data_IF_151561499960
#
_entry.id   IF_151561499960
#
_cell.length_a   1.000
_cell.length_b   1.000
_cell.length_c   1.000
_cell.angle_alpha   90.00
_cell.angle_beta   90.00
_cell.angle_gamma   90.00
#
_symmetry.space_group_name_H-M   'P 1'
#
loop_
_entity.id
_entity.type
_entity.pdbx_description
1 polymer ?
#
# COMPACT_ATOMS: atom_id res chain seq x y z
N UNK A 1 1.61 -29.25 -9.08
CA UNK A 1 1.70 -27.96 -8.16
C UNK A 1 3.14 -27.81 -8.01
N UNK A 2 3.48 -26.89 -8.18
CA UNK A 2 5.23 -26.70 -8.29
C UNK A 2 5.43 -25.81 -7.57
N UNK A 3 5.68 -26.17 -6.24
CA UNK A 3 6.13 -24.62 -5.37
C UNK A 3 7.59 -24.80 -5.68
N UNK A 4 8.35 -24.30 -6.49
CA UNK A 4 9.87 -23.94 -6.95
C UNK A 4 10.71 -22.92 -6.41
N UNK A 5 11.46 -23.33 -5.76
CA UNK A 5 12.56 -22.82 -4.65
C UNK A 5 12.83 -21.27 -4.92
N UNK A 6 12.04 -20.52 -4.58
CA UNK A 6 13.17 -18.94 -4.28
C UNK A 6 14.37 -19.52 -4.16
N UNK A 7 15.59 -18.84 -4.45
CA UNK A 7 16.78 -18.95 -4.28
C UNK A 7 17.29 -18.73 -2.64
N UNK A 8 17.69 -19.53 -1.96
CA UNK A 8 17.70 -19.10 -0.53
C UNK A 8 18.71 -18.27 0.03
N UNK A 9 19.38 -17.33 -0.71
CA UNK A 9 20.13 -16.16 -1.08
C UNK A 9 18.93 -15.24 -0.91
N UNK A 10 18.18 -14.84 -1.66
CA UNK A 10 16.77 -13.66 -1.62
C UNK A 10 16.29 -13.98 -0.25
N UNK A 11 16.02 -15.23 0.26
CA UNK A 11 15.27 -15.18 1.68
C UNK A 11 15.96 -15.03 2.82
N UNK A 12 17.25 -14.76 2.39
CA UNK A 12 18.22 -14.35 3.23
C UNK A 12 17.90 -13.04 3.64
N UNK A 13 17.54 -11.90 2.51
CA UNK A 13 17.80 -10.51 2.46
C UNK A 13 16.42 -10.39 2.35
N UNK A 14 15.22 -10.85 2.87
CA UNK A 14 13.77 -10.49 3.16
C UNK A 14 13.40 -10.67 4.57
N UNK A 15 13.12 -10.23 5.46
CA UNK A 15 12.82 -10.93 6.91
C UNK A 15 11.61 -10.54 7.31
N UNK A 16 10.67 -10.24 6.24
CA UNK A 16 8.50 -10.02 6.84
C UNK A 16 8.51 -11.66 7.28
N UNK A 17 8.09 -11.67 8.60
CA UNK A 17 7.44 -12.83 9.42
C UNK A 17 5.89 -12.89 9.55
N UNK A 18 5.88 -14.44 9.72
CA UNK A 18 4.54 -14.70 9.97
C UNK A 18 3.40 -13.81 10.88
N UNK A 19 2.65 -13.56 10.80
CA UNK A 19 1.33 -12.61 11.56
C UNK A 19 2.17 -11.28 11.42
N UNK A 20 2.53 -10.58 10.60
CA UNK A 20 3.34 -9.14 9.69
C UNK A 20 1.87 -9.31 8.64
N UNK A 21 1.29 -7.79 8.44
CA UNK A 21 1.04 -7.72 7.11
C UNK A 21 1.44 -6.74 6.10
N UNK A 22 1.44 -6.42 5.29
CA UNK A 22 2.09 -5.25 4.21
C UNK A 22 1.57 -4.53 3.41
N UNK A 23 1.14 -3.75 3.40
CA UNK A 23 0.81 -3.07 2.37
C UNK A 23 1.87 -2.27 1.26
N UNK A 24 1.71 -2.95 0.05
CA UNK A 24 2.45 -1.73 -0.94
C UNK A 24 1.37 -0.79 -1.63
N UNK A 25 1.84 -0.02 -1.61
CA UNK A 25 1.39 0.99 -2.03
C UNK A 25 1.34 1.20 -3.70
N UNK A 26 0.21 1.18 -4.52
CA UNK A 26 0.06 1.61 -6.19
C UNK A 26 0.95 2.41 -6.52
N UNK A 27 2.01 2.05 -7.55
CA UNK A 27 3.30 3.21 -7.90
C UNK A 27 2.92 3.55 -9.26
N UNK A 28 4.43 3.60 -9.95
CA UNK A 28 4.52 3.37 -11.32
C UNK A 28 6.21 3.63 -11.35
N UNK A 29 6.41 2.64 -12.09
CA UNK A 29 7.47 2.31 -13.26
C UNK A 29 7.77 3.57 -14.20
N UNK A 30 9.20 3.70 -14.40
CA UNK A 30 9.32 4.46 -15.75
C UNK A 30 11.02 4.28 -16.95
N UNK A 31 10.91 4.32 -17.68
CA UNK A 31 11.76 3.63 -18.38
C UNK A 31 13.69 4.28 -18.05
N UNK A 32 14.61 4.10 -18.09
CA UNK A 32 16.16 4.38 -17.77
C UNK A 32 16.98 4.12 -19.11
N UNK A 33 18.22 4.51 -18.86
CA UNK A 33 19.00 4.20 -19.17
C UNK A 33 18.95 3.76 -21.10
N UNK A 34 18.13 5.03 -21.80
CA UNK A 34 17.79 5.21 -23.00
C UNK A 34 16.05 4.41 -23.22
N UNK A 35 15.68 3.43 -22.49
CA UNK A 35 14.77 2.48 -22.51
C UNK A 35 15.09 1.35 -22.00
N UNK A 36 16.05 0.54 -21.72
CA UNK A 36 16.28 -0.93 -21.44
C UNK A 36 17.07 -1.46 -20.10
N UNK A 37 16.07 -0.52 -19.35
CA UNK A 37 15.78 -0.82 -18.00
C UNK A 37 14.36 0.19 -17.62
N UNK A 38 13.48 -0.28 -16.37
CA UNK A 38 12.71 0.47 -16.07
C UNK A 38 13.37 0.95 -14.40
N UNK A 39 12.96 1.98 -14.10
CA UNK A 39 13.03 2.14 -12.46
C UNK A 39 11.59 2.50 -12.13
N UNK A 40 11.31 1.54 -11.19
CA UNK A 40 9.91 1.04 -10.07
C UNK A 40 10.10 1.73 -8.83
N UNK A 41 9.56 2.87 -8.48
CA UNK A 41 9.52 3.48 -6.98
C UNK A 41 8.63 2.69 -6.18
N UNK A 42 9.05 1.63 -5.40
CA UNK A 42 8.49 0.90 -4.08
C UNK A 42 8.33 1.54 -3.14
N UNK A 43 7.20 1.76 -2.55
CA UNK A 43 6.77 1.95 -1.28
C UNK A 43 5.73 1.47 -0.44
N UNK A 44 5.50 1.95 0.95
CA UNK A 44 4.54 0.80 1.73
C UNK A 44 4.85 0.66 3.10
N UNK A 45 4.27 0.04 3.68
CA UNK A 45 4.13 -0.22 5.66
C UNK A 45 3.81 -1.47 5.70
N UNK A 46 4.62 -1.98 7.41
CA UNK A 46 4.39 -3.27 7.35
C UNK A 46 3.97 -2.55 9.22
N UNK A 47 2.68 -3.53 9.17
CA UNK A 47 2.23 -3.70 10.99
C UNK A 47 1.83 -5.17 11.46
N UNK A 48 1.91 -5.02 12.49
CA UNK A 48 1.67 -6.20 13.17
C UNK A 48 0.38 -7.05 13.04
N UNK A 49 -0.39 -7.90 12.37
CA UNK A 49 -0.85 -9.17 12.98
C UNK A 49 -1.44 -8.85 14.84
N UNK A 50 -2.22 -8.05 15.20
CA UNK A 50 -2.16 -7.75 16.33
C UNK A 50 -3.40 -7.28 17.19
N UNK A 51 -4.19 -7.32 18.24
CA UNK A 51 -5.05 -6.68 19.07
C UNK A 51 -4.27 -5.14 19.26
N UNK A 52 -5.47 -4.34 19.37
CA UNK A 52 -5.26 -2.95 19.60
C UNK A 52 -5.07 -2.85 21.06
N UNK A 53 -3.91 -2.00 21.26
CA UNK A 53 -3.27 -1.68 22.44
C UNK A 53 -4.75 -0.93 23.49
N UNK A 54 -4.47 -1.02 24.66
CA UNK A 54 -5.38 -0.60 25.47
C UNK A 54 -5.90 0.93 25.37
N UNK A 55 -3.99 1.68 25.18
CA UNK A 55 -4.12 3.15 24.83
C UNK A 55 -4.81 3.41 23.55
N UNK A 56 -4.24 2.35 22.89
CA UNK A 56 -5.50 3.25 21.38
C UNK A 56 -6.80 2.35 21.18
N UNK A 57 -7.15 1.95 22.09
CA UNK A 57 -8.77 1.77 22.09
C UNK A 57 -9.16 2.71 23.19
N UNK A 58 -8.40 3.74 23.60
CA UNK A 58 -8.66 4.92 24.59
C UNK A 58 -8.99 6.20 23.55
N UNK A 59 -8.05 6.50 23.03
CA UNK A 59 -7.78 6.82 21.47
C UNK A 59 -8.84 7.04 20.52
N UNK A 60 -9.09 5.37 20.08
CA UNK A 60 -10.08 5.11 18.93
C UNK A 60 -11.78 5.67 19.52
N UNK A 61 -11.85 5.49 21.11
CA UNK A 61 -13.36 5.96 21.88
C UNK A 61 -13.21 7.55 21.78
N UNK A 62 -12.05 8.26 22.21
CA UNK A 62 -11.98 9.64 22.15
C UNK A 62 -12.33 10.47 20.79
N UNK A 63 -11.86 9.71 20.06
CA UNK A 63 -12.07 9.81 17.93
C UNK A 63 -13.52 9.61 18.04
N UNK A 64 -14.21 8.67 18.22
CA UNK A 64 -15.98 8.50 18.10
C UNK A 64 -16.84 9.99 18.49
N UNK A 65 -16.10 10.43 19.75
CA UNK A 65 -16.94 11.06 20.84
C UNK A 65 -16.77 12.17 19.98
N UNK A 66 -15.76 12.79 19.91
CA UNK A 66 -14.53 13.85 18.92
C UNK A 66 -15.98 14.39 17.56
N UNK A 67 -15.84 13.66 17.56
CA UNK A 67 -16.51 13.46 15.62
C UNK A 67 -18.27 13.81 15.95
N UNK A 68 -18.94 13.55 16.90
CA UNK A 68 -20.33 13.70 17.98
C UNK A 68 -20.90 13.27 16.56
N UNK A 69 -20.52 12.19 16.08
CA UNK A 69 -21.80 10.74 15.47
C UNK A 69 -22.71 10.07 15.90
N UNK A 70 -24.00 10.22 15.48
CA UNK A 70 -24.70 8.84 16.54
C UNK A 70 -24.15 7.49 16.47
N UNK A 71 -23.75 7.22 17.83
CA UNK A 71 -23.81 5.47 18.19
C UNK A 71 -24.48 4.99 16.74
N UNK A 72 -25.81 5.28 16.37
CA UNK A 72 -26.72 4.01 15.45
C UNK A 72 -26.39 4.47 13.89
N UNK A 73 -25.70 5.67 13.75
CA UNK A 73 -25.32 6.07 12.45
C UNK A 73 -23.88 5.47 12.05
N UNK A 74 -23.27 4.79 13.14
CA UNK A 74 -22.09 3.97 12.66
C UNK A 74 -22.20 2.90 12.43
N UNK A 75 -21.39 2.56 11.32
CA UNK A 75 -21.41 1.12 10.17
C UNK A 75 -19.68 0.89 11.32
N UNK A 76 -20.43 0.08 12.39
CA UNK A 76 -18.99 -0.60 13.14
C UNK A 76 -18.12 -1.52 12.03
N UNK A 77 -18.21 -1.65 11.16
CA UNK A 77 -17.93 -2.53 10.00
C UNK A 77 -16.72 -2.02 9.53
N UNK A 78 -17.69 -0.96 8.85
CA UNK A 78 -16.60 -0.22 8.18
C UNK A 78 -15.50 0.72 9.47
N UNK A 79 -15.96 1.15 9.93
CA UNK A 79 -15.08 1.77 11.13
C UNK A 79 -13.86 0.62 11.66
N UNK A 80 -14.14 -0.22 11.78
CA UNK A 80 -13.24 -1.65 12.53
C UNK A 80 -11.91 -1.81 11.00
N UNK A 81 -12.70 -1.83 10.10
CA UNK A 81 -11.93 -2.39 8.89
C UNK A 81 -10.87 -0.82 8.34
N UNK A 82 -11.58 0.22 8.73
CA UNK A 82 -10.48 1.49 8.44
C UNK A 82 -9.78 1.95 9.26
N UNK A 83 -9.94 2.32 10.64
CA UNK A 83 -9.24 2.13 12.05
C UNK A 83 -8.25 1.45 12.08
N UNK A 84 -8.14 0.08 11.54
CA UNK A 84 -7.03 -1.10 11.85
C UNK A 84 -5.39 -0.61 11.33
N UNK A 85 -5.35 0.30 10.41
CA UNK A 85 -4.30 0.88 9.83
C UNK A 85 -3.38 1.60 10.31
N UNK A 86 -4.14 2.49 11.33
CA UNK A 86 -3.72 2.96 12.58
C UNK A 86 -3.80 2.96 13.60
N UNK A 87 -4.63 1.77 13.71
CA UNK A 87 -4.47 1.43 15.35
C UNK A 87 -3.45 0.13 15.18
N UNK A 88 -2.87 -0.64 14.34
CA UNK A 88 -1.83 -1.59 14.54
C UNK A 88 -0.85 -1.22 14.76
N UNK A 89 0.15 -1.97 15.70
CA UNK A 89 1.61 -1.61 15.68
C UNK A 89 2.56 -1.58 14.71
N UNK A 90 3.32 -0.89 14.16
CA UNK A 90 3.92 -0.98 13.06
C UNK A 90 5.54 -1.45 13.55
N UNK A 91 6.36 -1.89 12.08
CA UNK A 91 6.68 -3.09 12.37
C UNK A 91 7.89 -2.25 11.92
N UNK A 92 9.24 -1.95 12.48
CA UNK A 92 10.83 -1.06 12.26
C UNK A 92 11.69 -2.75 12.15
N UNK A 93 12.84 -1.81 11.31
CA UNK A 93 13.55 -2.84 11.01
C UNK A 93 13.94 -4.06 10.01
N UNK A 94 12.49 -5.00 9.07
CA UNK A 94 12.34 -5.05 8.60
C UNK A 94 12.99 -4.69 7.14
N UNK A 95 13.53 -6.02 6.41
CA UNK A 95 14.32 -6.02 5.03
C UNK A 95 13.08 -6.33 4.28
N UNK A 96 12.49 -5.82 3.00
CA UNK A 96 12.10 -6.37 2.48
C UNK A 96 12.69 -6.31 0.76
N UNK A 97 11.81 -7.42 0.28
CA UNK A 97 12.23 -7.93 -1.34
C UNK A 97 10.83 -8.24 -2.07
N UNK A 98 11.21 -7.19 -3.51
CA UNK A 98 10.10 -8.02 -4.24
C UNK A 98 10.47 -8.83 -5.53
N UNK A 99 9.24 -9.50 -5.38
CA UNK A 99 9.39 -10.13 -6.50
C UNK A 99 8.57 -10.24 -7.78
N UNK A 100 9.38 -10.27 -8.50
CA UNK A 100 8.80 -9.65 -9.91
C UNK A 100 8.79 -10.85 -11.13
N UNK A 101 8.00 -11.58 -11.46
CA UNK A 101 8.10 -13.00 -11.98
C UNK A 101 8.66 -13.62 -11.22
N UNK A 102 9.65 -14.42 -12.06
CA UNK A 102 10.87 -15.40 -11.29
C UNK A 102 11.97 -14.34 -10.66
N UNK A 103 12.45 -13.23 -10.45
CA UNK A 103 13.28 -12.48 -10.25
C UNK A 103 12.93 -11.82 -8.76
N UNK A 104 14.14 -11.54 -8.02
CA UNK A 104 13.91 -11.39 -6.84
C UNK A 104 14.71 -9.63 -6.35
N UNK A 105 14.06 -8.22 -6.19
CA UNK A 105 14.45 -7.28 -5.83
C UNK A 105 14.65 -6.86 -4.53
N UNK A 106 16.08 -7.10 -3.46
CA UNK A 106 15.83 -6.62 -2.23
C UNK A 106 15.63 -4.95 -2.44
N UNK A 107 15.27 -4.44 -1.42
CA UNK A 107 15.22 -2.99 -1.39
C UNK A 107 16.54 -3.07 -0.15
N UNK A 108 17.41 -1.37 -0.36
CA UNK A 108 18.47 -1.15 0.17
C UNK A 108 18.40 -1.01 1.77
N UNK A 109 17.04 -0.45 2.06
CA UNK A 109 16.94 -0.17 3.13
C UNK A 109 15.94 -0.63 4.34
N UNK A 110 15.97 -0.72 5.65
CA UNK A 110 15.05 -1.58 6.40
C UNK A 110 13.80 -0.78 6.65
N UNK A 111 12.67 -1.16 6.96
CA UNK A 111 11.84 -0.31 7.38
C UNK A 111 11.68 1.02 8.53
N UNK A 112 11.57 1.88 8.59
CA UNK A 112 11.47 2.99 9.37
C UNK A 112 10.76 2.53 10.91
N UNK A 113 11.03 3.57 11.69
CA UNK A 113 10.77 3.74 12.95
C UNK A 113 9.13 3.89 12.98
N UNK A 114 8.18 4.09 11.94
CA UNK A 114 6.99 4.14 11.68
C UNK A 114 6.63 2.87 10.77
N UNK A 115 7.08 1.92 10.49
CA UNK A 115 7.25 0.41 9.30
C UNK A 115 7.07 1.06 7.89
N UNK A 116 7.11 2.31 7.66
CA UNK A 116 7.19 2.80 6.06
C UNK A 116 8.61 2.15 6.19
N UNK A 117 8.33 1.88 4.30
CA UNK A 117 9.99 1.18 3.60
C UNK A 117 9.53 2.20 1.99
N UNK A 118 10.68 2.11 1.60
CA UNK A 118 10.59 2.99 0.33
C UNK A 118 12.01 2.48 -0.09
N UNK A 119 12.31 2.64 -1.24
CA UNK A 119 12.97 2.38 -2.14
C UNK A 119 12.75 2.20 -3.69
N UNK A 120 14.00 2.26 -4.90
CA UNK A 120 13.73 1.79 -6.30
C UNK A 120 14.48 0.51 -6.20
N UNK A 121 14.10 -0.33 -7.61
CA UNK A 121 13.92 -0.97 -8.18
C UNK A 121 14.47 -1.43 -9.71
N UNK A 122 15.38 -1.71 -9.92
CA UNK A 122 15.90 -1.57 -11.25
C UNK A 122 15.81 -2.89 -12.20
N UNK A 123 14.59 -2.63 -13.28
CA UNK A 123 14.33 -3.84 -13.90
C UNK A 123 14.72 -4.14 -15.09
N UNK A 124 15.44 -5.21 -16.04
CA UNK A 124 16.06 -4.99 -17.56
C UNK A 124 14.34 -5.22 -18.34
N UNK A 125 14.36 -4.26 -19.19
CA UNK A 125 13.04 -4.25 -20.22
C UNK A 125 12.79 -5.92 -20.64
N UNK A 126 13.39 -6.24 -20.76
CA UNK A 126 13.11 -7.63 -21.33
C UNK A 126 12.46 -8.63 -20.41
N UNK A 127 12.85 -8.04 -18.69
CA UNK A 127 12.47 -8.65 -18.02
C UNK A 127 10.86 -8.34 -17.51
N UNK A 128 10.43 -7.30 -17.97
CA UNK A 128 9.19 -6.38 -17.48
C UNK A 128 8.46 -7.14 -18.83
N UNK A 129 8.97 -7.21 -20.10
CA UNK A 129 8.09 -8.27 -20.62
C UNK A 129 7.66 -8.98 -20.61
N UNK A 130 8.64 -10.00 -19.96
CA UNK A 130 8.17 -11.22 -19.74
C UNK A 130 7.07 -11.75 -18.53
N UNK A 131 6.98 -10.30 -18.02
CA UNK A 131 6.21 -10.42 -16.30
C UNK A 131 5.22 -9.15 -16.39
N UNK A 132 5.08 -8.52 -17.58
CA UNK A 132 3.74 -7.19 -17.31
C UNK A 132 2.54 -8.40 -18.00
N UNK A 133 1.68 -7.76 -16.97
CA UNK A 133 -0.11 -8.54 -17.23
C UNK A 133 -0.70 -7.34 -18.71
N UNK A 134 -1.32 -7.21 -19.12
CA UNK A 134 -2.25 -7.22 -20.07
C UNK A 134 -2.24 -5.33 -19.12
N UNK A 135 -2.11 -4.88 -19.85
CA UNK A 135 -2.29 -2.86 -19.93
C UNK A 135 -1.64 -2.28 -19.40
N UNK A 136 0.23 -2.47 -19.28
CA UNK A 136 1.65 -2.43 -18.57
C UNK A 136 1.15 -2.04 -17.22
N UNK A 137 0.70 -3.13 -17.17
CA UNK A 137 0.39 -3.12 -15.23
C UNK A 137 1.52 -4.31 -14.88
N UNK A 138 2.57 -4.01 -13.90
CA UNK A 138 2.99 -5.17 -13.52
C UNK A 138 3.12 -5.05 -12.07
N UNK A 139 2.87 -6.28 -11.63
CA UNK A 139 2.82 -6.83 -10.37
C UNK A 139 3.54 -7.08 -9.43
N UNK A 140 3.81 -6.67 -8.72
CA UNK A 140 5.06 -6.18 -7.29
C UNK A 140 4.73 -7.40 -5.99
N UNK A 141 5.07 -8.44 -6.04
CA UNK A 141 5.08 -9.51 -4.65
C UNK A 141 6.26 -9.28 -3.54
N UNK A 142 5.37 -9.11 -2.23
CA UNK A 142 6.38 -8.74 -1.44
C UNK A 142 6.83 -10.40 -0.74
N UNK A 143 8.33 -10.62 -0.61
CA UNK A 143 8.08 -11.59 -0.09
C UNK A 143 8.04 -12.02 1.32
N UNK A 144 7.49 -12.80 1.88
CA UNK A 144 7.31 -13.19 3.55
C UNK A 144 7.86 -14.76 3.69
N UNK A 145 8.49 -14.72 4.69
CA UNK A 145 8.85 -16.19 5.62
C UNK A 145 7.76 -17.00 5.67
N UNK A 146 6.24 -16.28 5.78
CA UNK A 146 5.50 -17.26 5.92
C UNK A 146 4.60 -17.46 3.86
N UNK A 147 4.34 -18.58 3.63
CA UNK A 147 4.62 -19.03 2.56
C UNK A 147 2.66 -18.99 2.37
N UNK A 148 1.73 -18.94 3.10
CA UNK A 148 0.25 -18.87 2.82
C UNK A 148 0.08 -17.46 3.11
N UNK A 149 1.32 -16.58 3.17
CA UNK A 149 0.68 -14.85 3.16
C UNK A 149 1.58 -14.25 1.99
N UNK A 150 0.49 -13.94 1.14
CA UNK A 150 0.64 -13.11 -0.10
C UNK A 150 0.65 -11.86 -0.14
N UNK A 151 1.50 -10.88 -0.34
CA UNK A 151 1.55 -8.92 -0.53
C UNK A 151 1.86 -9.08 -1.78
N UNK A 152 0.60 -8.41 -2.36
CA UNK A 152 0.78 -7.80 -4.17
C UNK A 152 0.55 -6.07 -3.88
N UNK A 153 1.19 -5.93 -4.43
CA UNK A 153 1.03 -4.23 -4.92
C UNK A 153 0.97 -4.33 -6.44
N UNK A 154 0.89 -3.38 -7.36
CA UNK A 154 1.11 -2.93 -8.66
C UNK A 154 1.80 -1.50 -8.75
N UNK A 155 2.46 -1.59 -10.11
CA UNK A 155 3.10 -0.37 -10.38
C UNK A 155 2.64 -0.70 -12.05
N UNK A 156 1.98 1.24 -12.59
CA UNK A 156 1.86 1.24 -13.79
C UNK A 156 3.13 1.72 -14.34
N UNK A 157 3.07 0.93 -16.14
CA UNK A 157 4.72 1.07 -16.42
C UNK A 157 4.40 2.49 -17.20
N UNK A 158 4.81 3.43 -17.31
CA UNK A 158 4.83 4.65 -17.91
C UNK A 158 5.72 4.63 -19.38
N UNK A 159 5.47 5.38 -20.36
CA UNK A 159 5.85 5.44 -21.45
C UNK A 159 6.98 6.75 -20.92
N UNK A 160 8.05 6.62 -22.06
CA UNK A 160 8.88 7.89 -21.85
C UNK A 160 8.53 9.31 -22.14
N UNK A 161 7.15 9.18 -23.33
CA UNK A 161 6.54 10.35 -23.37
C UNK A 161 5.16 9.85 -23.03
N UNK A 162 4.07 11.35 -22.94
CA UNK A 162 3.03 10.91 -22.67
C UNK A 162 2.15 12.40 -21.72
N UNK A 163 1.13 12.12 -21.57
CA UNK A 163 0.07 13.22 -20.68
C UNK A 163 -0.26 11.97 -19.36
N UNK A 164 0.49 12.71 -18.26
CA UNK A 164 -0.30 12.44 -16.71
C UNK A 164 -0.79 13.24 -16.23
N UNK A 165 -2.16 12.83 -15.96
CA UNK A 165 -3.06 13.67 -15.13
C UNK A 165 -3.02 13.22 -13.27
N UNK A 166 -2.66 14.43 -12.94
CA UNK A 166 -2.57 14.21 -11.73
C UNK A 166 -4.11 14.98 -10.74
N UNK A 167 -4.86 14.47 -9.94
CA UNK A 167 -5.68 15.01 -9.02
C UNK A 167 -5.64 14.73 -7.71
N UNK A 168 -5.88 15.65 -7.20
CA UNK A 168 -6.18 15.39 -5.63
C UNK A 168 -7.26 14.64 -5.23
N UNK A 169 -7.61 14.01 -4.10
CA UNK A 169 -8.50 13.20 -3.71
C UNK A 169 -9.82 13.83 -2.48
N UNK A 170 -8.89 14.14 -1.71
CA UNK A 170 -10.32 14.96 -1.03
C UNK A 170 -11.00 16.44 -1.68
N UNK A 171 -12.25 16.02 -1.32
CA UNK A 171 -13.00 17.50 -1.86
C UNK A 171 -12.57 17.38 -3.46
N UNK A 172 -11.88 16.88 -4.32
CA UNK A 172 -11.77 16.67 -5.49
C UNK A 172 -12.99 15.30 -5.95
N UNK A 173 -12.35 14.09 -5.69
CA UNK A 173 -13.57 12.92 -6.36
C UNK A 173 -13.88 12.27 -5.31
N UNK A 174 -13.61 12.96 -3.92
CA UNK A 174 -14.84 12.59 -2.21
C UNK A 174 -15.11 13.29 -1.41
N UNK A 175 -15.92 13.47 -0.94
CA UNK A 175 -16.58 14.51 -0.18
C UNK A 175 -15.97 14.01 1.24
N UNK A 176 -15.16 14.85 1.35
CA UNK A 176 -14.06 14.89 2.83
C UNK A 176 -14.79 15.63 3.66
N UNK A 177 -14.95 16.96 3.08
CA UNK A 177 -14.75 18.43 3.94
C UNK A 177 -13.56 18.21 4.70
N UNK A 178 -12.63 18.89 3.97
CA UNK A 178 -11.32 19.48 4.92
C UNK A 178 -11.36 20.16 5.44
N UNK A 179 -11.95 21.31 5.43
CA UNK A 179 -12.25 22.71 6.30
C UNK A 179 -12.57 22.37 7.60
N UNK A 180 -13.44 21.21 7.73
CA UNK A 180 -13.79 20.88 9.68
C UNK A 180 -12.96 19.50 9.85
N UNK A 181 -12.26 19.52 10.26
CA UNK A 181 -11.80 18.42 11.23
C UNK A 181 -12.06 17.33 11.65
N UNK A 182 -13.45 17.75 12.44
CA UNK A 182 -15.21 16.79 12.78
C UNK A 182 -15.32 16.42 11.50
N UNK A 183 -15.70 16.43 10.35
CA UNK A 183 -16.38 16.44 9.25
C UNK A 183 -15.25 15.11 8.51
N UNK A 184 -14.15 15.52 8.66
CA UNK A 184 -13.13 14.89 7.50
C UNK A 184 -13.03 13.72 8.46
N UNK A 185 -12.26 13.72 9.33
CA UNK A 185 -12.65 11.92 10.10
C UNK A 185 -13.78 11.34 10.39
N UNK A 186 -15.59 12.15 10.30
CA UNK A 186 -16.71 11.15 10.48
C UNK A 186 -16.63 10.58 8.75
N UNK A 187 -16.42 11.56 8.05
CA UNK A 187 -16.33 11.06 6.35
C UNK A 187 -15.13 9.88 6.32
N UNK A 188 -13.90 10.21 6.73
CA UNK A 188 -13.11 9.20 7.04
C UNK A 188 -13.05 7.67 7.18
N UNK A 189 -13.35 7.70 8.41
CA UNK A 189 -13.59 6.81 9.25
C UNK A 189 -15.53 5.90 9.88
N UNK A 190 -16.23 6.73 9.63
CA UNK A 190 -17.42 6.49 10.09
C UNK A 190 -18.69 6.35 8.76
N UNK A 191 -18.64 7.22 7.95
CA UNK A 191 -19.26 6.99 6.56
C UNK A 191 -18.84 6.55 5.59
N UNK A 192 -19.94 6.07 5.00
CA UNK A 192 -19.58 5.21 3.47
C UNK A 192 -18.73 6.75 2.22
N UNK A 193 -18.21 5.86 1.39
CA UNK A 193 -17.52 6.56 0.49
C UNK A 193 -18.77 7.50 -0.20
N UNK A 194 -18.69 8.66 -0.50
CA UNK A 194 -19.44 9.58 -1.49
C UNK A 194 -18.37 10.26 -2.28
N UNK A 195 -19.01 10.28 -3.59
CA UNK A 195 -18.26 10.46 -4.66
C UNK A 195 -18.97 11.93 -4.95
N UNK A 196 -18.33 13.34 -5.05
CA UNK A 196 -18.03 14.34 -5.87
C UNK A 196 -19.01 14.05 -7.26
N UNK A 197 -20.41 14.65 -7.19
CA UNK A 197 -20.88 14.40 -9.04
C UNK A 197 -20.51 15.02 -9.82
N UNK A 198 -20.76 14.26 -11.04
CA UNK A 198 -20.23 15.00 -11.91
C UNK A 198 -18.45 14.32 -12.42
N UNK A 199 -17.88 14.59 -11.21
CA UNK A 199 -16.23 14.55 -11.30
C UNK A 199 -16.38 12.81 -12.01
N UNK A 200 -16.58 11.74 -12.02
CA UNK A 200 -16.30 10.57 -12.65
C UNK A 200 -16.15 10.35 -14.19
N UNK A 201 -16.99 11.54 -14.65
CA UNK A 201 -17.16 11.53 -15.81
C UNK A 201 -16.21 12.65 -16.56
N UNK A 202 -14.80 13.18 -16.11
CA UNK A 202 -14.19 14.04 -16.30
C UNK A 202 -13.01 13.35 -16.32
N UNK A 203 -12.68 12.11 -16.20
CA UNK A 203 -11.57 11.34 -16.17
C UNK A 203 -11.82 10.01 -17.12
#
# INVERSE_FOLDING_TARGET
MTSQMISSSAFTNATVRAGEHVVVYPTFGYPIDGGDAYCIAVQGTIYASGSISLRKRMMIRLLKRFMRVDPSEIDQEIFDARIRGFATPTVRGRRVAIQVGREVFPLKKATNRAGHFRGNITIPRQRIEQASEDGDWLSLRVLSHDPDTQFEGRAKLLKHEGVSVISDIDDTVKHSNVISKQELLANTFLREFQFIDGMSEQY
#
